data_IF_065160875627
#
_entry.id   IF_065160875627
#
_cell.length_a   1.000
_cell.length_b   1.000
_cell.length_c   1.000
_cell.angle_alpha   90.00
_cell.angle_beta   90.00
_cell.angle_gamma   90.00
#
_symmetry.space_group_name_H-M   'P 1'
#
loop_
_entity.id
_entity.type
_entity.pdbx_description
1 polymer ?
#
# COMPACT_ATOMS: atom_id res chain seq x y z
N UNK A 1 58.53 55.56 16.80
CA UNK A 1 58.31 55.01 15.27
C UNK A 1 57.62 54.58 14.77
N UNK A 2 56.49 54.69 14.02
CA UNK A 2 55.79 53.34 13.17
C UNK A 2 54.94 52.28 13.56
N UNK A 3 53.57 52.42 13.97
CA UNK A 3 52.59 51.66 14.29
C UNK A 3 52.19 51.09 13.01
N UNK A 4 52.17 49.81 12.83
CA UNK A 4 51.67 49.18 11.55
C UNK A 4 50.49 48.16 12.12
N UNK A 5 49.45 49.05 11.33
CA UNK A 5 48.08 48.77 11.47
C UNK A 5 47.85 47.44 10.22
N UNK A 6 47.57 46.00 10.81
CA UNK A 6 47.24 45.24 9.59
C UNK A 6 45.83 45.14 9.38
N UNK A 7 45.47 45.73 8.37
CA UNK A 7 43.88 45.63 7.72
C UNK A 7 43.37 43.70 7.63
N UNK A 8 42.83 43.42 8.53
CA UNK A 8 42.07 42.06 7.82
C UNK A 8 40.97 41.93 7.17
N UNK A 9 40.84 41.52 5.28
CA UNK A 9 39.67 41.48 5.21
C UNK A 9 39.01 40.24 5.20
N UNK A 10 37.66 40.51 6.02
CA UNK A 10 36.70 39.66 6.53
C UNK A 10 36.28 39.12 4.96
N UNK A 11 36.58 38.54 4.39
CA UNK A 11 35.31 37.47 3.10
C UNK A 11 33.90 37.37 3.84
N UNK A 12 32.79 37.71 3.78
CA UNK A 12 31.29 36.83 3.75
C UNK A 12 30.79 36.17 2.53
N UNK A 13 31.44 34.85 2.78
CA UNK A 13 30.37 34.06 1.47
C UNK A 13 29.13 33.70 1.95
N UNK A 14 28.20 34.50 1.48
CA UNK A 14 26.96 34.13 1.46
C UNK A 14 26.68 33.09 0.89
N UNK A 15 26.22 31.94 1.41
CA UNK A 15 25.70 30.65 0.84
C UNK A 15 24.19 30.60 0.63
N UNK A 16 23.53 30.89 -0.77
CA UNK A 16 22.51 30.94 -1.16
C UNK A 16 22.28 29.49 -1.09
N UNK A 17 21.27 29.49 0.07
CA UNK A 17 20.55 27.82 -0.54
C UNK A 17 19.44 28.02 -1.45
N UNK A 18 19.36 27.64 -2.52
CA UNK A 18 18.61 27.14 -3.47
C UNK A 18 17.51 26.25 -2.10
N UNK A 19 16.46 26.82 -2.15
CA UNK A 19 15.44 25.99 -1.60
C UNK A 19 14.50 25.71 -3.17
N UNK A 20 14.38 24.61 -3.55
CA UNK A 20 13.96 23.80 -5.21
C UNK A 20 12.47 23.51 -4.19
N UNK A 21 12.09 24.46 -3.73
CA UNK A 21 10.61 24.28 -3.65
C UNK A 21 9.33 23.45 -4.66
N UNK A 22 9.19 22.56 -4.90
CA UNK A 22 8.24 21.58 -5.85
C UNK A 22 7.09 22.74 -5.49
N UNK A 23 7.01 23.48 -7.17
CA UNK A 23 5.49 24.10 -6.80
C UNK A 23 4.60 23.02 -6.84
N UNK A 24 3.57 23.49 -5.99
CA UNK A 24 2.45 22.63 -5.54
C UNK A 24 1.68 22.88 -6.30
N UNK A 25 1.46 22.31 -7.80
CA UNK A 25 0.61 22.00 -8.41
C UNK A 25 -0.78 21.39 -8.37
N UNK A 26 -1.94 22.27 -8.44
CA UNK A 26 -3.23 22.36 -7.78
C UNK A 26 -3.77 20.57 -8.67
N UNK A 27 -4.14 19.96 -6.85
CA UNK A 27 -5.00 18.94 -7.80
C UNK A 27 -5.72 19.26 -8.64
N UNK A 28 -5.59 18.04 -9.57
CA UNK A 28 -6.45 17.90 -10.79
C UNK A 28 -7.72 17.09 -10.15
N UNK A 29 -9.19 17.41 -10.47
CA UNK A 29 -10.17 16.79 -10.14
C UNK A 29 -10.38 15.50 -9.68
N UNK A 30 -9.29 14.41 -9.93
CA UNK A 30 -9.51 13.17 -9.64
C UNK A 30 -8.28 12.30 -8.79
N UNK A 31 -8.44 11.07 -8.83
CA UNK A 31 -7.01 10.53 -8.00
C UNK A 31 -5.23 11.01 -8.99
N UNK A 32 -4.37 10.93 -7.96
CA UNK A 32 -3.23 11.33 -8.34
C UNK A 32 -2.27 10.09 -8.65
N UNK A 33 -1.54 9.80 -9.72
CA UNK A 33 -0.99 8.69 -10.70
C UNK A 33 -0.10 8.19 -8.88
N UNK A 34 0.33 6.96 -8.63
CA UNK A 34 1.48 6.29 -8.13
C UNK A 34 3.07 7.06 -8.67
N UNK A 35 2.64 7.16 -10.15
CA UNK A 35 3.40 7.01 -11.40
C UNK A 35 4.21 8.20 -11.09
N UNK A 36 3.94 9.68 -10.66
CA UNK A 36 4.19 10.85 -9.86
C UNK A 36 5.11 10.76 -9.25
N UNK A 37 5.24 9.89 -8.52
CA UNK A 37 6.04 9.05 -7.48
C UNK A 37 6.85 8.38 -7.76
N UNK A 38 7.02 8.06 -9.09
CA UNK A 38 8.17 7.01 -9.60
C UNK A 38 8.06 5.27 -8.90
N UNK A 39 6.74 4.99 -8.46
CA UNK A 39 6.44 3.49 -8.73
C UNK A 39 6.06 3.13 -9.80
N UNK A 40 7.40 2.14 -9.85
CA UNK A 40 7.16 1.91 -11.89
C UNK A 40 7.08 0.32 -12.06
N UNK A 41 6.68 -0.81 -12.78
CA UNK A 41 6.90 -1.66 -12.72
C UNK A 41 8.22 -2.41 -13.15
N UNK A 42 9.04 -1.68 -13.70
CA UNK A 42 10.25 -1.98 -13.81
C UNK A 42 10.97 -1.22 -12.78
N UNK A 43 10.60 -1.12 -11.39
CA UNK A 43 11.51 -1.17 -10.40
C UNK A 43 11.59 -1.95 -9.61
N UNK A 44 12.60 -2.51 -8.76
CA UNK A 44 13.04 -3.05 -7.44
C UNK A 44 11.90 -3.22 -6.64
N UNK A 45 11.12 -3.89 -6.08
CA UNK A 45 10.68 -4.47 -4.68
C UNK A 45 10.79 -2.91 -3.68
N UNK A 46 11.90 -2.87 -3.33
CA UNK A 46 11.95 -2.20 -2.08
C UNK A 46 11.97 -0.67 -2.85
N UNK A 47 12.75 -0.64 -3.84
CA UNK A 47 12.42 0.93 -4.48
C UNK A 47 11.03 1.76 -4.63
N UNK A 48 10.03 0.68 -4.72
CA UNK A 48 8.69 0.41 -5.12
C UNK A 48 8.05 1.17 -3.53
N UNK A 49 8.84 0.36 -2.77
CA UNK A 49 8.41 0.52 -1.25
C UNK A 49 8.38 2.15 -0.46
N UNK A 50 9.46 2.03 -0.94
CA UNK A 50 9.97 3.74 -0.62
C UNK A 50 9.19 4.59 -1.26
N UNK A 51 9.00 4.61 -2.45
CA UNK A 51 8.41 5.51 -3.61
C UNK A 51 6.78 5.83 -3.45
N UNK A 52 6.11 4.25 -2.56
CA UNK A 52 4.70 4.23 -2.47
C UNK A 52 4.24 5.27 -1.40
N UNK A 53 5.35 4.48 -0.28
CA UNK A 53 5.19 5.54 1.28
C UNK A 53 5.58 6.75 1.13
N UNK A 54 6.50 7.47 0.02
CA UNK A 54 6.36 9.03 -0.45
C UNK A 54 4.91 9.37 -0.99
N UNK A 55 4.38 8.58 -1.67
CA UNK A 55 2.92 8.92 -2.20
C UNK A 55 2.03 9.18 -1.06
N UNK A 56 1.89 7.89 -0.67
CA UNK A 56 1.30 7.79 0.61
C UNK A 56 1.52 9.03 1.35
N UNK A 57 2.77 9.45 2.41
CA UNK A 57 2.72 10.26 3.25
C UNK A 57 2.45 11.76 2.74
N UNK A 58 2.57 11.90 1.20
CA UNK A 58 2.06 12.98 0.32
C UNK A 58 0.43 13.23 0.77
N UNK A 59 -0.49 12.45 0.30
CA UNK A 59 -1.18 12.11 -0.14
C UNK A 59 -2.30 12.39 1.38
N UNK A 60 -1.57 11.23 2.26
CA UNK A 60 -2.51 11.65 3.70
C UNK A 60 -2.83 12.95 3.89
N UNK A 61 -1.64 13.88 3.91
CA UNK A 61 -1.99 15.26 4.64
C UNK A 61 -2.78 16.76 3.70
N UNK A 62 -3.52 15.31 2.81
CA UNK A 62 -4.55 15.96 1.68
C UNK A 62 -5.48 16.00 1.53
N UNK A 63 -5.86 13.89 2.41
CA UNK A 63 -7.39 14.03 2.02
C UNK A 63 -7.29 12.67 0.78
N UNK A 64 -5.88 12.63 0.03
CA UNK A 64 -6.10 12.63 -1.43
C UNK A 64 -6.57 10.94 -1.66
N UNK A 65 -6.74 10.74 -2.87
CA UNK A 65 -6.28 8.91 -3.57
C UNK A 65 -5.11 9.18 -4.32
N UNK A 66 -4.83 8.05 -4.23
CA UNK A 66 -3.52 7.58 -5.30
C UNK A 66 -4.02 6.37 -6.24
N UNK A 67 -3.80 6.53 -7.65
CA UNK A 67 -3.96 5.60 -8.53
C UNK A 67 -3.44 5.17 -8.89
N UNK A 68 -3.51 3.72 -8.48
CA UNK A 68 -2.29 2.56 -9.45
C UNK A 68 -2.91 2.27 -10.40
N UNK A 69 -2.14 3.07 -11.30
CA UNK A 69 -2.22 2.81 -12.81
C UNK A 69 -2.26 1.37 -13.13
N UNK A 70 -3.10 1.13 -14.44
CA UNK A 70 -2.70 -0.30 -14.99
C UNK A 70 -1.52 -0.49 -15.79
N UNK A 71 -1.29 -1.63 -15.84
CA UNK A 71 0.22 -2.30 -16.57
C UNK A 71 -0.04 -3.28 -16.65
N UNK A 72 0.73 -3.98 -18.07
CA UNK A 72 0.71 -5.06 -18.28
C UNK A 72 1.91 -6.28 -17.43
N UNK A 73 3.02 -5.57 -16.89
CA UNK A 73 3.62 -5.55 -16.06
C UNK A 73 3.15 -5.42 -14.37
N UNK A 74 3.01 -6.24 -13.42
CA UNK A 74 2.81 -5.70 -11.98
C UNK A 74 3.73 -4.95 -11.49
N UNK A 75 3.25 -4.16 -10.62
CA UNK A 75 4.50 -2.99 -9.70
C UNK A 75 4.93 -4.16 -8.15
N UNK A 76 6.38 -4.76 -8.36
CA UNK A 76 6.71 -5.52 -8.05
C UNK A 76 7.19 -4.56 -6.76
N UNK A 77 6.42 -4.97 -4.76
CA UNK A 77 6.39 -4.22 -3.85
C UNK A 77 7.16 -4.67 -2.60
N UNK A 78 7.92 -4.24 -1.49
CA UNK A 78 7.66 -5.22 -0.51
C UNK A 78 7.05 -4.52 0.61
N UNK A 79 6.72 -5.48 1.51
CA UNK A 79 6.13 -5.18 2.80
C UNK A 79 6.57 -3.92 3.29
N UNK A 80 5.44 -3.61 4.19
CA UNK A 80 5.59 -2.57 5.36
C UNK A 80 5.12 -2.08 4.95
N UNK A 81 4.24 -1.27 3.90
CA UNK A 81 3.55 0.01 4.12
C UNK A 81 2.86 0.32 4.49
N UNK A 82 3.02 1.50 5.30
CA UNK A 82 1.82 1.94 5.84
C UNK A 82 0.66 2.92 5.14
N UNK A 83 -0.31 2.45 5.02
CA UNK A 83 -1.77 3.38 4.59
C UNK A 83 -1.63 4.45 5.34
N UNK A 84 -1.39 5.64 5.73
CA UNK A 84 -1.51 6.65 6.20
C UNK A 84 -3.39 7.10 6.52
N UNK A 85 -3.25 7.55 7.49
CA UNK A 85 -4.89 8.08 7.89
C UNK A 85 -5.13 8.62 6.94
N UNK A 86 -6.31 9.21 6.31
CA UNK A 86 -7.23 9.78 5.15
C UNK A 86 -6.55 9.70 3.26
N UNK A 87 -5.68 8.05 3.81
CA UNK A 87 -5.23 8.10 1.97
C UNK A 87 -6.41 7.06 1.35
N UNK A 88 -6.55 7.26 0.24
CA UNK A 88 -7.26 6.27 -0.47
C UNK A 88 -6.08 5.60 -1.77
N UNK A 89 -6.34 4.38 -2.01
CA UNK A 89 -5.74 3.53 -3.08
C UNK A 89 -6.55 2.92 -3.76
N UNK A 90 -6.93 3.61 -5.10
CA UNK A 90 -7.63 3.01 -6.16
C UNK A 90 -7.07 2.46 -7.46
N UNK A 91 -7.73 1.54 -7.68
CA UNK A 91 -7.39 0.38 -9.29
C UNK A 91 -8.00 0.55 -10.30
N UNK A 92 -8.24 -0.26 -11.06
CA UNK A 92 -9.27 -0.17 -11.99
C UNK A 92 -10.16 -1.20 -12.20
N UNK A 93 -10.43 -1.95 -11.45
CA UNK A 93 -10.71 -3.15 -11.63
C UNK A 93 -12.06 -3.02 -10.58
N UNK A 94 -12.86 -3.99 -11.27
CA UNK A 94 -14.29 -4.21 -10.23
C UNK A 94 -13.87 -5.46 -9.38
N UNK A 95 -14.23 -6.37 -8.98
CA UNK A 95 -13.77 -7.98 -8.61
C UNK A 95 -14.30 -8.78 -9.72
N UNK A 96 -12.88 -9.46 -9.80
CA UNK A 96 -12.37 -10.18 -10.61
C UNK A 96 -12.14 -11.37 -10.15
N UNK A 97 -12.80 -12.51 -9.54
CA UNK A 97 -12.88 -13.69 -8.56
C UNK A 97 -11.65 -14.61 -9.47
N UNK A 98 -11.04 -14.47 -10.61
CA UNK A 98 -10.36 -15.31 -11.06
C UNK A 98 -8.96 -14.50 -11.50
N UNK A 99 -9.29 -13.07 -10.99
CA UNK A 99 -8.19 -11.95 -11.71
C UNK A 99 -8.45 -11.94 -12.81
N UNK A 100 -7.44 -10.89 -13.73
CA UNK A 100 -7.27 -10.60 -14.87
C UNK A 100 -5.74 -11.79 -14.87
N UNK A 101 -5.28 -11.96 -16.23
CA UNK A 101 -4.57 -12.84 -17.15
C UNK A 101 -3.43 -12.17 -18.31
N UNK A 102 -2.52 -12.20 -18.05
CA UNK A 102 -1.89 -11.57 -19.17
C UNK A 102 -1.76 -12.52 -20.49
N UNK A 103 -1.83 -12.16 -21.94
CA UNK A 103 -1.94 -13.05 -22.78
C UNK A 103 -0.71 -13.79 -22.78
N UNK A 104 0.09 -13.94 -23.07
CA UNK A 104 1.52 -14.60 -23.03
C UNK A 104 2.19 -15.26 -22.00
N UNK A 105 2.08 -14.48 -20.68
CA UNK A 105 2.94 -14.75 -19.10
C UNK A 105 2.40 -15.20 -18.27
N UNK A 106 2.50 -16.07 -17.36
CA UNK A 106 1.80 -16.40 -16.02
C UNK A 106 1.12 -15.57 -15.05
N UNK A 107 0.97 -14.49 -15.32
CA UNK A 107 0.96 -12.94 -14.14
C UNK A 107 -0.77 -12.79 -14.42
N UNK A 108 -1.41 -11.75 -13.33
CA UNK A 108 -2.51 -10.72 -13.71
C UNK A 108 -1.54 -9.38 -14.55
N UNK A 109 -2.75 -8.94 -14.95
CA UNK A 109 -2.22 -7.14 -15.35
C UNK A 109 -3.53 -6.55 -15.30
N UNK A 110 -3.42 -4.87 -14.99
CA UNK A 110 -3.85 -3.59 -14.79
C UNK A 110 -3.12 -3.36 -13.02
N UNK A 111 -4.20 -3.16 -12.31
CA UNK A 111 -3.46 -2.59 -11.01
C UNK A 111 -3.04 -3.43 -10.00
N UNK A 112 -2.32 -3.94 -10.40
CA UNK A 112 -1.73 -5.23 -9.46
C UNK A 112 -0.16 -4.95 -8.56
N UNK A 113 -0.43 -5.10 -7.48
CA UNK A 113 1.18 -5.49 -6.75
C UNK A 113 1.35 -6.90 -6.37
N UNK A 114 2.28 -7.24 -7.35
CA UNK A 114 3.67 -8.11 -6.66
C UNK A 114 4.29 -8.00 -5.40
N UNK A 115 4.17 -8.97 -4.05
CA UNK A 115 4.42 -9.21 -3.09
C UNK A 115 5.47 -10.22 -2.98
N UNK A 116 7.04 -9.91 -2.52
CA UNK A 116 7.44 -11.17 -2.26
C UNK A 116 8.41 -11.05 -0.95
N UNK A 117 7.82 -10.20 -0.08
CA UNK A 117 8.23 -9.45 1.85
C UNK A 117 7.48 -10.96 2.06
N UNK A 118 8.22 -11.63 2.65
CA UNK A 118 8.07 -13.05 3.96
C UNK A 118 7.92 -12.48 5.58
N UNK A 119 8.35 -11.25 5.68
CA UNK A 119 8.65 -10.73 6.85
C UNK A 119 7.35 -9.66 7.37
N UNK A 120 7.16 -9.42 6.60
CA UNK A 120 6.23 -7.82 6.79
C UNK A 120 4.97 -7.86 6.35
N UNK A 121 3.43 -7.85 6.86
CA UNK A 121 2.46 -7.70 6.55
C UNK A 121 2.82 -6.65 5.13
N UNK A 122 1.44 -6.81 3.92
CA UNK A 122 1.96 -6.17 2.98
C UNK A 122 2.02 -4.68 3.19
N UNK A 123 0.53 -3.96 3.57
CA UNK A 123 0.05 -2.83 3.80
C UNK A 123 -0.58 -3.10 5.33
N UNK A 124 0.09 -1.93 5.69
CA UNK A 124 -0.45 -1.78 7.39
C UNK A 124 -1.85 -0.36 7.37
N UNK A 125 -3.22 -0.24 7.83
CA UNK A 125 -3.93 0.15 7.70
C UNK A 125 -3.88 1.22 8.76
N UNK A 126 -4.39 2.96 8.69
CA UNK A 126 -4.59 3.21 9.43
C UNK A 126 -6.17 4.33 8.84
N UNK A 127 -6.21 4.75 10.04
CA UNK A 127 -7.69 5.81 10.18
C UNK A 127 -8.27 6.02 8.58
N UNK A 128 -9.61 6.03 8.17
CA UNK A 128 -10.29 7.04 7.19
C UNK A 128 -9.52 6.58 5.98
N UNK A 129 -9.27 5.12 5.71
CA UNK A 129 -8.49 4.41 4.48
C UNK A 129 -9.17 3.61 3.63
N UNK A 130 -9.18 3.85 2.15
CA UNK A 130 -9.74 3.32 1.18
C UNK A 130 -8.67 2.83 0.47
N UNK A 131 -9.35 0.99 0.16
CA UNK A 131 -8.39 0.57 -0.96
C UNK A 131 -9.23 -0.32 -2.02
N UNK A 132 -9.34 0.30 -2.78
CA UNK A 132 -10.44 -0.45 -4.45
C UNK A 132 -9.78 -0.64 -5.31
N UNK A 133 -10.49 -1.92 -6.24
CA UNK A 133 -10.03 -2.14 -7.50
C UNK A 133 -8.84 -2.82 -7.51
N UNK A 134 -7.84 -3.34 -6.62
CA UNK A 134 -6.52 -3.84 -6.48
C UNK A 134 -6.60 -5.26 -6.69
N UNK A 135 -5.54 -5.70 -7.25
CA UNK A 135 -5.25 -7.06 -7.41
C UNK A 135 -3.94 -7.31 -6.22
N UNK A 136 -3.94 -8.17 -5.66
CA UNK A 136 -2.56 -8.37 -4.83
C UNK A 136 -2.32 -10.09 -5.17
N UNK A 137 -0.66 -10.14 -5.58
CA UNK A 137 -0.22 -11.36 -5.90
C UNK A 137 1.12 -11.61 -5.50
N UNK A 138 1.32 -13.17 -5.06
CA UNK A 138 1.99 -13.62 -4.41
C UNK A 138 2.85 -14.11 -5.19
N UNK A 139 3.93 -13.34 -6.41
CA UNK A 139 4.23 -14.79 -7.41
C UNK A 139 5.27 -15.71 -7.12
N UNK A 140 5.37 -16.08 -5.71
CA UNK A 140 6.80 -16.70 -5.15
C UNK A 140 5.79 -17.88 -4.78
N UNK A 141 4.42 -17.62 -4.54
CA UNK A 141 3.42 -18.95 -3.87
C UNK A 141 3.58 -20.17 -4.52
N UNK A 142 3.48 -21.30 -4.34
CA UNK A 142 3.46 -22.31 -4.76
C UNK A 142 2.23 -22.37 -5.58
N UNK A 143 2.24 -23.11 -5.95
CA UNK A 143 0.66 -23.49 -7.14
C UNK A 143 0.15 -24.86 -7.13
N UNK A 144 1.15 -26.21 -6.94
CA UNK A 144 1.22 -27.24 -6.55
C UNK A 144 1.35 -28.18 -6.04
N UNK A 145 2.55 -27.67 -4.90
CA UNK A 145 3.02 -28.59 -3.86
C UNK A 145 2.35 -27.72 -2.45
N UNK A 146 1.61 -28.46 -1.63
CA UNK A 146 1.00 -28.43 -0.42
C UNK A 146 2.28 -28.28 0.35
N UNK A 147 3.60 -28.96 0.08
CA UNK A 147 4.67 -29.16 1.33
C UNK A 147 5.64 -27.29 1.60
N UNK A 148 5.48 -27.22 0.35
CA UNK A 148 6.20 -25.98 0.05
C UNK A 148 5.20 -24.32 -0.05
N UNK A 149 4.31 -24.23 0.97
CA UNK A 149 3.21 -23.25 1.07
C UNK A 149 4.04 -22.34 1.91
N UNK A 150 4.14 -20.85 0.92
CA UNK A 150 4.55 -19.90 2.26
C UNK A 150 3.72 -19.37 2.81
N UNK A 151 4.03 -18.78 4.34
CA UNK A 151 3.37 -18.47 5.32
C UNK A 151 3.62 -17.37 5.37
N UNK A 152 3.19 -16.53 4.38
CA UNK A 152 3.04 -14.67 3.96
C UNK A 152 2.31 -14.09 5.24
N UNK A 153 2.88 -13.47 6.09
CA UNK A 153 2.16 -12.13 6.66
C UNK A 153 0.64 -12.29 5.78
N UNK A 154 -0.26 -10.94 6.97
CA UNK A 154 -1.29 -10.63 6.21
C UNK A 154 -1.30 -9.69 5.20
N UNK A 155 -1.89 -9.94 4.03
CA UNK A 155 -1.61 -8.76 3.10
C UNK A 155 -1.83 -7.64 3.32
N UNK A 156 -3.22 -6.95 4.10
CA UNK A 156 -3.90 -6.17 4.81
C UNK A 156 -4.14 -6.52 5.95
N UNK A 157 -3.13 -5.38 7.17
CA UNK A 157 -3.46 -5.60 8.25
C UNK A 157 -3.83 -3.88 9.14
N UNK A 158 -4.67 -4.08 10.30
CA UNK A 158 -4.97 -3.39 11.19
C UNK A 158 -3.72 -2.45 11.55
N UNK A 159 -3.58 -0.51 11.90
CA UNK A 159 -2.64 -0.31 12.68
C UNK A 159 -2.24 -0.75 14.22
N UNK A 160 -1.71 -1.63 14.89
CA UNK A 160 -1.43 -1.87 16.50
C UNK A 160 -1.25 -0.62 16.85
N UNK A 161 -0.45 0.06 16.16
CA UNK A 161 -0.03 1.31 17.32
C UNK A 161 -1.26 2.33 17.10
N UNK A 162 -1.74 2.58 16.19
CA UNK A 162 -2.78 3.81 15.92
C UNK A 162 -4.24 3.30 16.43
N UNK A 163 -4.53 1.75 15.53
CA UNK A 163 -6.10 1.22 15.65
C UNK A 163 -5.87 1.66 14.23
N UNK A 164 -7.58 1.27 13.92
CA UNK A 164 -7.87 1.42 12.30
C UNK A 164 -9.15 1.74 12.30
N UNK A 165 -10.13 2.93 12.58
CA UNK A 165 -11.07 3.61 12.31
C UNK A 165 -11.97 3.65 10.88
N UNK A 166 -12.84 3.21 10.88
CA UNK A 166 -13.91 3.65 9.25
C UNK A 166 -12.76 3.15 7.61
N UNK A 167 -12.66 1.59 7.78
CA UNK A 167 -11.64 1.69 6.78
C UNK A 167 -12.74 0.54 6.01
N UNK A 168 -12.48 1.03 4.17
CA UNK A 168 -13.15 0.77 3.17
C UNK A 168 -12.29 -0.03 2.78
N UNK A 169 -12.06 -1.52 3.15
CA UNK A 169 -11.66 -2.57 1.46
C UNK A 169 -12.72 -2.80 0.25
N UNK A 170 -12.79 -2.75 -0.85
CA UNK A 170 -13.69 -3.15 -2.07
C UNK A 170 -13.11 -3.37 -3.29
N UNK A 171 -13.84 -4.53 -3.48
CA UNK A 171 -13.63 -4.71 -4.93
C UNK A 171 -12.10 -4.92 -5.21
N UNK A 172 -11.67 -5.77 -3.85
CA UNK A 172 -10.30 -6.46 -4.29
C UNK A 172 -10.02 -7.84 -4.31
N UNK A 173 -8.97 -8.53 -5.42
CA UNK A 173 -8.81 -9.42 -5.23
C UNK A 173 -7.42 -10.14 -5.15
N UNK A 174 -6.78 -11.32 -4.36
CA UNK A 174 -5.81 -11.70 -3.44
C UNK A 174 -5.65 -13.07 -4.40
N UNK A 175 -4.19 -13.12 -4.85
CA UNK A 175 -3.68 -14.54 -5.57
C UNK A 175 -2.34 -14.66 -4.73
N UNK A 176 -2.59 -16.21 -4.12
CA UNK A 176 -0.81 -17.05 -3.40
C UNK A 176 -1.26 -15.95 -1.93
N UNK A 177 -1.72 -15.57 -1.30
CA UNK A 177 -1.97 -15.36 0.29
C UNK A 177 -1.68 -15.83 1.00
N UNK A 178 -1.44 -16.33 2.27
CA UNK A 178 -1.39 -17.13 3.26
C UNK A 178 -2.32 -16.89 4.20
N UNK A 179 -2.75 -15.44 4.41
CA UNK A 179 -3.93 -14.75 5.45
C UNK A 179 -4.22 -13.46 4.48
N UNK A 180 -5.39 -13.15 3.89
CA UNK A 180 -5.71 -11.70 3.29
C UNK A 180 -5.93 -10.24 4.36
N UNK A 181 -6.62 -10.54 5.29
CA UNK A 181 -7.03 -9.30 6.20
C UNK A 181 -6.68 -9.77 7.22
N UNK A 182 -7.00 -8.74 8.21
CA UNK A 182 -5.83 -9.41 9.53
C UNK A 182 -6.48 -7.68 10.23
N UNK A 183 -8.03 -7.66 10.73
CA UNK A 183 -8.48 -6.63 11.92
C UNK A 183 -8.36 -7.18 13.06
N UNK A 184 -7.55 -8.11 13.51
CA UNK A 184 -7.44 -8.28 15.22
C UNK A 184 -6.81 -6.91 15.96
N UNK A 185 -7.51 -6.24 16.31
CA UNK A 185 -7.22 -5.23 17.40
C UNK A 185 -6.38 -5.74 18.69
N UNK A 186 -6.25 -4.21 19.43
CA UNK A 186 -5.44 -5.05 20.62
C UNK A 186 -6.25 -3.64 21.56
N UNK A 187 -6.27 -3.76 23.08
CA UNK A 187 -6.30 -2.84 24.07
C UNK A 187 -5.21 -1.04 23.98
N UNK A 188 -5.71 -0.23 23.51
CA UNK A 188 -4.69 0.93 23.16
C UNK A 188 -5.25 1.68 21.73
N UNK A 189 -5.81 0.36 20.69
CA UNK A 189 -5.56 0.87 19.35
C UNK A 189 -6.93 0.25 18.64
N UNK A 190 -7.94 0.95 18.77
CA UNK A 190 -9.50 1.14 18.74
C UNK A 190 -9.37 0.90 16.53
N UNK A 191 -10.06 -0.60 16.62
CA UNK A 191 -10.51 -0.70 15.44
C UNK A 191 -11.98 -1.01 15.20
N UNK A 192 -12.82 -0.04 14.30
CA UNK A 192 -14.44 -0.07 14.11
C UNK A 192 -14.37 0.59 12.92
N UNK A 193 -15.57 0.34 12.65
CA UNK A 193 -16.28 0.84 11.50
C UNK A 193 -15.15 0.36 9.98
N UNK A 194 -15.16 -0.94 9.89
CA UNK A 194 -14.47 -1.52 8.95
C UNK A 194 -15.36 -2.03 7.85
N UNK A 195 -15.53 -1.70 6.96
CA UNK A 195 -15.90 -2.42 5.87
C UNK A 195 -15.05 -2.95 4.57
N UNK A 196 -15.75 -4.09 4.71
CA UNK A 196 -14.87 -4.79 3.39
C UNK A 196 -16.08 -5.82 2.75
N UNK A 197 -15.96 -5.57 1.38
CA UNK A 197 -17.01 -5.92 0.45
C UNK A 197 -16.37 -6.10 -1.20
N UNK A 198 -17.02 -7.12 -1.61
CA UNK A 198 -16.69 -7.18 -2.94
C UNK A 198 -15.47 -8.13 -3.34
N UNK A 199 -14.73 -8.73 -2.19
CA UNK A 199 -13.47 -9.20 -2.14
C UNK A 199 -13.23 -10.61 -2.49
N UNK A 200 -12.54 -11.15 -3.06
CA UNK A 200 -11.90 -11.99 -3.86
C UNK A 200 -10.91 -13.06 -3.33
N UNK A 201 -10.91 -14.39 -2.41
CA UNK A 201 -9.77 -14.51 -2.16
C UNK A 201 -9.51 -16.28 -2.51
N UNK A 202 -8.05 -16.90 -2.06
CA UNK A 202 -7.59 -17.90 -1.85
C UNK A 202 -6.54 -18.41 -1.07
N UNK A 203 -7.29 -18.04 0.04
CA UNK A 203 -6.16 -18.02 1.67
C UNK A 203 -5.49 -19.22 1.73
N UNK A 204 -4.55 -19.62 1.61
CA UNK A 204 -4.30 -20.80 1.79
C UNK A 204 -4.40 -21.19 3.81
N UNK A 205 -4.16 -20.56 4.35
CA UNK A 205 -4.28 -20.70 5.78
C UNK A 205 -5.60 -21.29 6.00
N UNK A 206 -6.79 -20.95 5.12
CA UNK A 206 -8.01 -20.78 5.61
C UNK A 206 -8.65 -20.12 6.38
N UNK A 207 -8.05 -18.93 6.66
CA UNK A 207 -8.30 -17.43 6.83
C UNK A 207 -8.49 -16.67 5.90
N UNK A 208 -9.83 -15.77 5.10
CA UNK A 208 -9.70 -14.96 4.49
C UNK A 208 -9.60 -14.18 5.63
N UNK A 209 -10.48 -13.47 6.30
CA UNK A 209 -10.96 -12.12 7.14
C UNK A 209 -10.51 -12.29 9.13
N UNK A 210 -9.42 -11.92 9.02
CA UNK A 210 -9.80 -11.80 10.77
C UNK A 210 -10.10 -10.68 11.23
N UNK A 211 -10.99 -11.28 12.41
CA UNK A 211 -11.65 -9.89 12.80
C UNK A 211 -11.63 -10.68 14.51
N UNK A 212 -10.77 -9.30 15.32
CA UNK A 212 -11.08 -9.67 16.77
C UNK A 212 -10.80 -8.81 17.76
N UNK A 213 -11.29 -8.55 18.63
CA UNK A 213 -11.33 -7.21 19.63
C UNK A 213 -11.78 -5.63 18.67
N UNK A 214 -12.53 -6.25 17.48
CA UNK A 214 -13.25 -4.57 17.37
C UNK A 214 -14.35 -4.12 18.23
N UNK A 215 -14.12 -2.79 18.33
CA UNK A 215 -15.42 -1.93 19.00
C UNK A 215 -17.09 -2.25 18.25
N UNK A 216 -16.97 -1.54 16.95
CA UNK A 216 -18.19 -1.54 16.42
C UNK A 216 -17.99 -2.92 15.22
N UNK A 217 -19.49 -3.36 14.92
CA UNK A 217 -19.63 -4.32 14.00
C UNK A 217 -19.40 -4.11 12.75
N UNK A 218 -18.33 -5.05 12.42
CA UNK A 218 -17.79 -4.58 10.86
C UNK A 218 -18.42 -5.38 9.85
N UNK A 219 -18.61 -4.91 8.87
CA UNK A 219 -19.55 -5.13 7.69
C UNK A 219 -18.82 -6.02 6.51
N UNK A 220 -18.75 -7.04 6.51
CA UNK A 220 -18.15 -8.30 5.40
C UNK A 220 -19.48 -8.51 4.23
N UNK A 221 -19.25 -8.15 3.41
CA UNK A 221 -20.97 -8.19 2.41
C UNK A 221 -19.93 -8.57 0.88
N UNK A 222 -20.63 -9.26 0.35
CA UNK A 222 -20.53 -9.75 -1.18
C UNK A 222 -18.96 -10.45 -1.25
N UNK A 223 -18.54 -11.03 -0.49
CA UNK A 223 -17.01 -11.69 -0.46
C UNK A 223 -17.41 -12.91 -0.56
N UNK A 224 -16.19 -13.55 -1.60
CA UNK A 224 -16.17 -14.84 -2.20
C UNK A 224 -14.63 -15.17 -1.81
N UNK A 225 -14.73 -16.47 -0.71
CA UNK A 225 -13.48 -17.52 -0.37
C UNK A 225 -13.92 -18.35 -1.09
N UNK A 226 -12.96 -18.84 -2.19
CA UNK A 226 -12.07 -20.31 -2.61
C UNK A 226 -11.30 -20.85 -1.78
N UNK A 227 -11.90 -21.75 -0.43
CA UNK A 227 -11.12 -22.32 0.50
C UNK A 227 -9.98 -23.53 -0.99
N UNK A 228 -8.67 -23.28 -0.79
CA UNK A 228 -7.55 -23.88 -1.26
C UNK A 228 -7.41 -25.27 -0.08
#
# INVERSE_FOLDING_TARGET
>A
MKTRCFVGTILWASFVALAGGAADEPAGNGPISIRRFDVLPTHSAAVNKENLQKAIDWASRRGAALFVEPSDEPYRVDGGIVLRANTSLIGVHGPVGRGTRHPDKPQPVGSVFAIEDREHPFVTVEHATQIRGIQFWYPQQTLKDPEKIIEYPPTIQCSSRTGAQGVTLSCLTFYGEFVAMDFVGRRGAIVEQILIEHCYGYPLSGRFIQIDYCYDIPRILHCHVNPA
#
